data_IF_667171369886
#
_entry.id   IF_667171369886
#
_cell.length_a   1.000
_cell.length_b   1.000
_cell.length_c   1.000
_cell.angle_alpha   90.00
_cell.angle_beta   90.00
_cell.angle_gamma   90.00
#
_symmetry.space_group_name_H-M   'P 1'
#
loop_
_entity.id
_entity.type
_entity.pdbx_description
1 polymer ?
#
# COMPACT_ATOMS: atom_id res chain seq x y z
N UNK A 1 -8.34 -97.20 -11.17
CA UNK A 1 -8.75 -97.68 -12.75
C UNK A 1 -8.12 -97.01 -14.02
N UNK A 2 -8.08 -98.06 -14.88
CA UNK A 2 -7.09 -98.13 -16.03
C UNK A 2 -6.95 -96.73 -16.78
N UNK A 3 -5.57 -96.50 -17.00
CA UNK A 3 -4.62 -97.58 -17.75
C UNK A 3 -3.64 -97.10 -18.49
N UNK A 4 -2.28 -97.34 -18.80
CA UNK A 4 -1.13 -96.68 -19.59
C UNK A 4 -1.02 -97.05 -21.03
N UNK A 5 -0.51 -95.89 -21.81
CA UNK A 5 -0.13 -96.02 -23.18
C UNK A 5 1.30 -95.09 -23.25
N UNK A 6 2.65 -95.51 -23.46
CA UNK A 6 3.69 -95.67 -24.58
C UNK A 6 4.77 -94.67 -24.72
N UNK A 7 5.32 -94.49 -25.06
CA UNK A 7 6.24 -93.37 -25.27
C UNK A 7 6.63 -94.12 -26.49
N UNK A 8 6.67 -92.33 -27.87
CA UNK A 8 7.30 -92.28 -29.34
C UNK A 8 8.15 -91.06 -28.97
N UNK A 9 9.27 -91.88 -29.48
CA UNK A 9 10.29 -91.26 -29.60
C UNK A 9 10.46 -90.84 -30.86
N UNK A 10 10.07 -89.30 -31.48
CA UNK A 10 10.92 -88.67 -32.92
C UNK A 10 12.15 -87.70 -32.12
N UNK A 11 13.18 -87.73 -33.38
CA UNK A 11 14.24 -86.88 -33.10
C UNK A 11 14.75 -86.90 -34.51
N UNK A 12 13.91 -85.36 -35.23
CA UNK A 12 14.79 -85.06 -36.23
C UNK A 12 14.97 -83.59 -36.44
N UNK A 13 16.00 -83.17 -36.52
CA UNK A 13 16.00 -81.87 -36.53
C UNK A 13 17.27 -81.86 -37.88
N UNK A 14 17.36 -81.36 -38.78
CA UNK A 14 18.95 -80.90 -39.69
C UNK A 14 19.01 -79.46 -39.67
N UNK A 15 20.56 -79.65 -39.54
CA UNK A 15 21.52 -78.80 -40.54
C UNK A 15 21.15 -77.30 -40.28
N UNK A 16 22.43 -76.38 -39.32
CA UNK A 16 23.53 -75.90 -40.23
C UNK A 16 23.38 -74.72 -40.35
N UNK A 17 24.00 -73.36 -39.76
CA UNK A 17 25.54 -73.09 -39.93
C UNK A 17 25.98 -72.07 -39.03
N UNK A 18 27.75 -72.31 -38.41
CA UNK A 18 28.71 -71.38 -38.19
C UNK A 18 27.99 -70.44 -36.75
N UNK A 19 28.62 -70.57 -35.78
CA UNK A 19 29.28 -69.34 -34.88
C UNK A 19 30.96 -69.35 -35.38
N UNK A 20 31.64 -68.46 -35.49
CA UNK A 20 32.12 -67.32 -33.83
C UNK A 20 32.05 -66.16 -34.39
N UNK A 21 32.34 -65.13 -33.55
CA UNK A 21 33.29 -64.53 -32.73
C UNK A 21 33.16 -63.18 -31.75
N UNK A 22 33.35 -63.20 -30.52
CA UNK A 22 32.84 -62.31 -29.49
C UNK A 22 34.63 -61.41 -29.80
N UNK A 23 33.75 -59.99 -28.89
CA UNK A 23 34.73 -59.22 -28.26
C UNK A 23 34.46 -58.06 -27.93
N UNK A 24 33.35 -57.60 -26.49
CA UNK A 24 33.24 -56.21 -25.96
C UNK A 24 34.50 -55.93 -25.05
N UNK A 25 34.55 -54.35 -25.05
CA UNK A 25 34.71 -53.50 -24.02
C UNK A 25 33.94 -52.71 -23.78
N UNK A 26 33.65 -52.67 -22.40
CA UNK A 26 32.48 -51.49 -22.01
C UNK A 26 33.29 -49.89 -22.49
N UNK A 27 32.11 -49.46 -22.92
CA UNK A 27 32.95 -48.16 -23.62
C UNK A 27 31.04 -46.81 -23.07
N UNK A 28 31.05 -46.19 -21.92
CA UNK A 28 30.89 -44.90 -21.82
C UNK A 28 29.07 -44.84 -21.63
N UNK A 29 28.63 -44.59 -20.14
CA UNK A 29 27.48 -44.05 -19.53
C UNK A 29 27.65 -42.71 -20.13
N UNK A 30 26.73 -42.30 -21.33
CA UNK A 30 26.20 -41.23 -21.30
C UNK A 30 25.00 -40.95 -20.63
N UNK A 31 25.08 -40.73 -19.23
CA UNK A 31 24.19 -39.98 -18.54
C UNK A 31 23.28 -38.77 -19.88
N UNK A 32 22.19 -39.01 -20.45
CA UNK A 32 21.63 -38.19 -21.06
C UNK A 32 21.14 -36.79 -19.99
N UNK A 33 22.11 -35.63 -20.21
CA UNK A 33 21.97 -34.90 -19.43
C UNK A 33 20.84 -34.25 -19.58
N UNK A 34 19.68 -34.19 -18.65
CA UNK A 34 18.90 -33.40 -19.12
C UNK A 34 18.82 -32.14 -18.67
N UNK A 35 19.24 -31.20 -19.69
CA UNK A 35 19.58 -30.22 -20.10
C UNK A 35 18.39 -29.57 -19.51
N UNK A 36 18.62 -28.81 -18.48
CA UNK A 36 17.70 -27.81 -17.67
C UNK A 36 17.47 -26.59 -18.92
N UNK A 37 16.25 -26.62 -19.46
CA UNK A 37 15.89 -26.27 -20.63
C UNK A 37 16.09 -24.67 -19.75
N UNK A 38 16.95 -23.62 -19.96
CA UNK A 38 17.53 -22.44 -19.72
C UNK A 38 15.77 -21.78 -20.17
N UNK A 39 15.51 -21.41 -19.01
CA UNK A 39 13.89 -20.87 -19.65
C UNK A 39 14.35 -19.20 -19.68
N UNK A 40 14.47 -19.19 -21.10
CA UNK A 40 14.88 -17.74 -22.33
C UNK A 40 13.84 -16.95 -22.43
N UNK A 41 13.36 -15.45 -21.90
CA UNK A 41 12.40 -14.83 -22.04
C UNK A 41 12.40 -13.95 -20.90
N UNK A 42 11.49 -12.85 -21.22
CA UNK A 42 11.03 -12.01 -20.83
C UNK A 42 11.03 -11.97 -18.84
N UNK A 43 10.05 -13.66 -18.96
CA UNK A 43 9.69 -14.55 -17.67
C UNK A 43 11.28 -14.50 -16.58
N UNK A 44 12.24 -14.19 -17.15
CA UNK A 44 13.60 -14.08 -16.43
C UNK A 44 13.53 -13.09 -15.62
N UNK A 45 13.53 -11.72 -16.05
CA UNK A 45 13.39 -10.67 -14.72
C UNK A 45 11.51 -10.68 -13.98
N UNK A 46 11.04 -11.47 -14.71
CA UNK A 46 9.27 -11.55 -13.99
C UNK A 46 9.12 -12.95 -12.99
N UNK A 47 10.43 -12.92 -12.38
CA UNK A 47 10.37 -14.30 -11.00
C UNK A 47 10.11 -13.42 -10.04
N UNK A 48 8.82 -14.17 -9.10
CA UNK A 48 7.82 -13.88 -8.05
C UNK A 48 9.18 -13.07 -7.15
N UNK A 49 10.21 -13.64 -6.75
CA UNK A 49 11.64 -13.19 -6.29
C UNK A 49 11.86 -11.83 -6.35
N UNK A 50 12.00 -11.54 -8.00
CA UNK A 50 12.23 -10.39 -8.32
C UNK A 50 11.38 -9.20 -8.27
N UNK A 51 9.91 -9.77 -8.37
CA UNK A 51 9.21 -8.78 -8.32
C UNK A 51 8.94 -7.86 -7.33
N UNK A 52 9.08 -9.33 -5.98
CA UNK A 52 8.83 -8.62 -4.53
C UNK A 52 10.37 -7.72 -4.14
N UNK A 53 11.39 -8.38 -5.34
CA UNK A 53 12.79 -7.12 -4.84
C UNK A 53 12.50 -5.61 -5.59
N UNK A 54 11.92 -5.67 -6.53
CA UNK A 54 11.68 -4.44 -7.58
C UNK A 54 10.47 -3.44 -6.57
N UNK A 55 9.24 -4.28 -5.93
CA UNK A 55 8.60 -3.69 -5.01
C UNK A 55 9.00 -3.08 -3.77
N UNK A 56 10.33 -3.83 -3.38
CA UNK A 56 10.83 -3.09 -1.69
C UNK A 56 11.48 -2.31 -2.25
N UNK A 57 12.61 -2.54 -3.26
CA UNK A 57 13.23 -1.33 -3.74
C UNK A 57 12.71 -0.16 -4.22
N UNK A 58 11.40 -0.08 -4.58
CA UNK A 58 10.77 1.36 -5.25
C UNK A 58 10.07 1.77 -3.80
N UNK A 59 9.54 0.72 -2.94
CA UNK A 59 9.43 1.43 -1.54
C UNK A 59 10.38 2.13 -0.81
N UNK A 60 11.10 1.61 -0.95
CA UNK A 60 12.83 2.12 -0.32
C UNK A 60 13.05 3.42 -0.74
N UNK A 61 13.28 3.87 -2.18
CA UNK A 61 13.12 5.10 -2.93
C UNK A 61 12.18 5.76 -2.25
N UNK A 62 10.96 5.64 -2.37
CA UNK A 62 9.97 6.55 -2.20
C UNK A 62 9.91 7.08 -0.70
N UNK A 63 10.28 6.02 0.31
CA UNK A 63 10.36 6.43 1.61
C UNK A 63 12.03 6.95 1.96
N UNK A 64 12.86 6.95 1.17
CA UNK A 64 13.84 7.73 1.24
C UNK A 64 13.86 8.94 0.47
N UNK A 65 13.02 9.10 -0.43
CA UNK A 65 12.87 10.16 -1.29
C UNK A 65 11.58 11.19 -0.60
N UNK A 66 11.21 10.34 0.48
CA UNK A 66 9.67 11.39 1.13
C UNK A 66 10.71 11.79 2.24
N UNK A 67 11.82 11.21 2.67
CA UNK A 67 12.34 11.32 4.22
C UNK A 67 12.92 12.65 4.02
N UNK A 68 13.64 12.81 2.76
CA UNK A 68 14.57 13.85 2.57
C UNK A 68 13.89 15.19 2.41
N UNK A 69 12.54 14.72 1.55
CA UNK A 69 11.66 15.99 1.13
C UNK A 69 11.18 16.90 2.31
N UNK A 70 10.75 15.47 3.31
CA UNK A 70 10.13 16.10 5.01
C UNK A 70 11.41 16.64 5.28
N UNK A 71 12.22 16.71 5.18
CA UNK A 71 13.16 17.27 5.86
C UNK A 71 14.04 18.51 5.43
N UNK A 72 13.55 18.81 4.05
CA UNK A 72 13.89 19.67 2.86
C UNK A 72 13.24 21.25 3.19
N UNK A 73 11.53 20.34 3.38
CA UNK A 73 10.67 21.89 3.33
C UNK A 73 10.30 22.56 4.86
N UNK A 74 10.90 23.78 4.58
CA UNK A 74 10.69 24.41 5.63
C UNK A 74 9.13 24.73 5.97
N UNK A 75 8.92 25.13 7.11
CA UNK A 75 7.31 25.06 7.68
C UNK A 75 7.42 26.34 7.15
N UNK A 76 6.32 27.06 6.62
CA UNK A 76 6.13 28.45 6.23
C UNK A 76 5.44 29.57 7.31
N UNK A 77 6.08 30.44 7.30
CA UNK A 77 6.08 32.11 7.81
C UNK A 77 4.61 32.21 8.16
N UNK A 78 3.94 31.79 9.22
CA UNK A 78 2.52 32.32 9.62
C UNK A 78 1.83 33.76 9.12
N UNK A 79 0.73 33.30 8.21
CA UNK A 79 0.54 34.64 7.62
C UNK A 79 -0.01 35.83 8.82
N UNK A 80 0.24 36.80 8.46
CA UNK A 80 -0.21 38.23 9.14
C UNK A 80 -1.42 38.03 9.53
N UNK A 81 -2.18 37.90 8.46
CA UNK A 81 -3.32 38.34 8.54
C UNK A 81 -4.57 36.42 9.44
N UNK A 82 -3.89 35.75 9.47
CA UNK A 82 -4.03 34.81 9.92
C UNK A 82 -4.09 35.35 11.56
N UNK A 83 -3.63 36.17 11.91
CA UNK A 83 -3.19 36.80 14.13
C UNK A 83 -3.69 37.95 13.86
N UNK A 84 -4.13 38.82 12.89
CA UNK A 84 -5.05 40.11 12.40
C UNK A 84 -6.33 40.39 13.38
N UNK A 85 -6.36 40.83 14.28
CA UNK A 85 -7.62 41.12 15.56
C UNK A 85 -8.63 42.28 15.05
N UNK A 86 -9.65 42.28 15.57
CA UNK A 86 -10.40 43.42 16.12
C UNK A 86 -9.71 44.47 17.11
N UNK A 87 -9.76 45.40 17.10
CA UNK A 87 -9.78 46.50 18.55
C UNK A 87 -11.22 46.20 18.84
N UNK A 88 -11.82 45.82 20.19
CA UNK A 88 -13.49 45.82 20.67
C UNK A 88 -12.78 46.94 22.12
N UNK A 89 -13.58 47.92 21.79
CA UNK A 89 -14.44 48.93 22.70
C UNK A 89 -14.92 48.17 23.83
N UNK A 90 -15.09 48.11 25.32
CA UNK A 90 -16.27 48.28 25.90
C UNK A 90 -16.67 49.35 27.02
N UNK A 91 -18.08 49.37 27.46
CA UNK A 91 -17.90 50.47 28.48
C UNK A 91 -17.87 49.85 29.68
N UNK A 92 -17.82 50.42 30.64
CA UNK A 92 -17.72 49.97 31.90
C UNK A 92 -18.08 49.07 32.64
N UNK A 93 -19.73 48.58 31.95
CA UNK A 93 -20.63 47.68 32.19
C UNK A 93 -20.06 46.22 31.44
N UNK A 94 -19.03 46.50 30.34
CA UNK A 94 -18.37 45.41 29.38
C UNK A 94 -19.53 45.21 28.60
N UNK A 95 -20.23 46.22 28.29
CA UNK A 95 -21.16 46.34 26.91
C UNK A 95 -20.22 46.40 25.59
N UNK A 96 -20.52 46.07 24.45
CA UNK A 96 -19.26 46.26 23.43
C UNK A 96 -19.95 47.77 22.91
N UNK A 97 -18.74 48.76 23.19
CA UNK A 97 -18.98 50.14 22.45
C UNK A 97 -18.88 50.23 20.50
N UNK A 98 -17.68 49.76 20.43
CA UNK A 98 -17.55 49.84 19.30
C UNK A 98 -16.39 48.53 18.63
N UNK A 99 -16.42 48.18 17.42
CA UNK A 99 -14.89 47.38 17.20
C UNK A 99 -14.49 47.87 15.92
N UNK A 100 -13.16 48.05 15.88
CA UNK A 100 -12.17 48.72 15.02
C UNK A 100 -11.45 47.86 14.47
N UNK A 101 -10.73 47.94 13.49
CA UNK A 101 -9.70 46.72 12.59
C UNK A 101 -10.33 46.56 10.97
N UNK A 102 -9.01 46.25 10.16
CA UNK A 102 -9.46 45.51 9.05
C UNK A 102 -9.99 43.87 8.96
N UNK A 103 -10.68 43.38 10.01
CA UNK A 103 -10.91 42.56 10.17
C UNK A 103 -11.78 42.01 11.17
N UNK A 104 -13.24 41.45 11.49
CA UNK A 104 -13.77 41.04 12.21
C UNK A 104 -13.30 39.98 13.25
N UNK A 105 -12.51 39.84 13.96
CA UNK A 105 -12.05 38.90 14.26
C UNK A 105 -11.13 38.95 15.67
N UNK A 106 -11.71 37.94 17.15
CA UNK A 106 -11.72 38.36 18.52
C UNK A 106 -11.15 36.84 18.49
N UNK A 107 -10.07 36.73 19.11
CA UNK A 107 -9.39 35.56 20.11
C UNK A 107 -9.77 35.18 21.39
N UNK A 108 -10.59 33.94 21.34
CA UNK A 108 -11.35 33.35 22.44
C UNK A 108 -10.72 32.23 22.94
N UNK A 109 -10.50 32.03 24.16
CA UNK A 109 -9.93 30.89 24.92
C UNK A 109 -11.11 29.38 24.51
N UNK A 110 -11.03 28.39 24.55
CA UNK A 110 -11.82 27.20 24.75
C UNK A 110 -12.38 26.77 25.50
N UNK A 111 -12.59 27.59 26.74
CA UNK A 111 -12.98 27.69 27.86
C UNK A 111 -14.12 28.56 27.39
N UNK A 112 -14.37 29.46 27.07
CA UNK A 112 -15.09 30.56 26.85
C UNK A 112 -16.59 30.11 25.75
N UNK A 113 -16.34 29.07 24.71
CA UNK A 113 -16.99 28.48 24.05
C UNK A 113 -18.05 27.09 25.00
N UNK A 114 -18.96 27.75 24.90
CA UNK A 114 -19.94 26.52 25.35
C UNK A 114 -19.94 25.10 24.66
N UNK A 115 -19.80 24.11 25.67
CA UNK A 115 -19.74 22.73 25.24
C UNK A 115 -20.11 22.18 24.33
N UNK A 116 -21.59 22.19 24.27
CA UNK A 116 -22.53 21.83 22.96
C UNK A 116 -22.24 22.26 21.62
N UNK A 117 -21.68 23.75 21.60
CA UNK A 117 -20.92 24.41 20.17
C UNK A 117 -19.54 23.69 19.64
N UNK A 118 -18.89 23.14 20.82
CA UNK A 118 -17.56 22.76 20.53
C UNK A 118 -17.69 21.29 20.08
N UNK A 119 -18.91 20.52 20.72
CA UNK A 119 -19.42 19.31 20.20
C UNK A 119 -19.81 19.24 18.88
N UNK A 120 -20.75 20.29 18.80
CA UNK A 120 -21.40 20.25 17.17
C UNK A 120 -20.59 20.31 16.44
N UNK A 121 -19.73 21.44 16.48
CA UNK A 121 -18.20 21.82 15.40
C UNK A 121 -17.60 20.48 15.23
N UNK A 122 -17.39 19.82 16.13
CA UNK A 122 -16.65 18.83 15.89
C UNK A 122 -17.36 17.78 15.12
N UNK A 123 -18.53 17.68 15.55
CA UNK A 123 -19.59 16.54 15.04
C UNK A 123 -19.57 16.71 13.15
N UNK A 124 -19.87 18.03 13.13
CA UNK A 124 -19.90 18.55 11.74
C UNK A 124 -18.85 18.58 10.71
N UNK A 125 -17.52 18.94 11.54
CA UNK A 125 -16.14 18.91 10.65
C UNK A 125 -15.22 17.85 10.67
N UNK A 126 -14.93 17.26 11.94
CA UNK A 126 -14.17 16.42 12.03
C UNK A 126 -14.58 15.18 13.26
N UNK A 127 -15.56 14.20 13.32
CA UNK A 127 -15.51 13.32 14.19
C UNK A 127 -15.06 12.74 14.61
N UNK A 128 -13.78 12.41 14.41
CA UNK A 128 -12.89 12.01 15.06
C UNK A 128 -11.46 12.64 15.72
N UNK A 129 -11.94 13.82 15.76
CA UNK A 129 -10.72 14.57 15.94
C UNK A 129 -9.83 14.89 17.46
N UNK A 130 -10.75 13.98 18.64
CA UNK A 130 -10.17 13.79 19.60
C UNK A 130 -9.65 12.47 20.22
N UNK A 131 -9.77 11.73 18.82
CA UNK A 131 -9.19 10.42 18.70
C UNK A 131 -8.06 10.87 17.84
N UNK A 132 -8.18 11.07 16.63
CA UNK A 132 -7.04 11.27 15.79
C UNK A 132 -5.66 11.98 15.74
N UNK A 133 -4.41 11.92 14.88
CA UNK A 133 -3.36 12.47 15.31
C UNK A 133 -3.38 13.74 14.10
N UNK A 134 -4.68 14.17 13.98
CA UNK A 134 -4.29 15.45 12.78
C UNK A 134 -4.89 15.20 11.32
N UNK A 135 -4.93 14.23 11.20
CA UNK A 135 -5.56 13.27 9.97
C UNK A 135 -6.23 12.18 10.15
N UNK A 136 -7.25 11.88 9.38
CA UNK A 136 -8.02 10.83 9.14
C UNK A 136 -8.49 10.04 8.09
N UNK A 137 -7.38 9.32 7.86
CA UNK A 137 -7.48 8.25 6.96
C UNK A 137 -8.75 7.73 6.40
N UNK A 138 -9.55 7.03 7.09
CA UNK A 138 -10.72 6.59 7.03
C UNK A 138 -11.75 7.44 6.49
N UNK A 139 -11.91 9.13 6.94
CA UNK A 139 -12.65 10.30 6.73
C UNK A 139 -12.19 10.19 5.40
N UNK A 140 -10.93 10.39 4.94
CA UNK A 140 -10.63 10.73 3.79
C UNK A 140 -11.27 9.85 2.58
N UNK A 141 -10.94 8.31 2.73
CA UNK A 141 -11.59 6.88 2.15
C UNK A 141 -12.92 7.34 1.75
N UNK A 142 -13.59 7.43 3.02
CA UNK A 142 -15.02 7.65 3.40
C UNK A 142 -15.84 8.99 2.06
N UNK A 143 -15.31 10.12 2.46
CA UNK A 143 -15.67 10.82 1.50
C UNK A 143 -15.05 10.60 0.07
N UNK A 144 -14.32 10.84 -0.30
CA UNK A 144 -13.76 9.98 -1.55
C UNK A 144 -14.70 8.69 -1.96
N UNK A 145 -14.95 7.57 -1.05
CA UNK A 145 -16.21 7.31 -2.05
C UNK A 145 -17.34 7.31 -1.99
N UNK A 146 -17.77 8.16 -1.36
CA UNK A 146 -19.51 9.15 -1.25
C UNK A 146 -19.01 10.05 -2.09
N UNK A 147 -18.28 10.22 -2.53
CA UNK A 147 -18.58 11.25 -3.42
C UNK A 147 -18.45 10.67 -4.80
N UNK A 148 -17.80 9.27 -5.17
CA UNK A 148 -17.25 8.72 -6.18
C UNK A 148 -18.71 8.04 -6.50
N UNK A 149 -19.43 7.78 -5.55
CA UNK A 149 -20.57 6.55 -5.72
C UNK A 149 -22.03 7.46 -5.54
N UNK A 150 -21.64 8.70 -5.96
CA UNK A 150 -22.86 9.59 -6.18
C UNK A 150 -23.19 10.31 -5.01
N UNK A 151 -23.44 9.52 -3.69
CA UNK A 151 -23.94 9.60 -2.46
C UNK A 151 -23.50 11.42 -1.90
N UNK A 152 -22.99 12.00 -2.58
CA UNK A 152 -22.93 13.58 -2.14
C UNK A 152 -21.43 13.66 -2.02
N UNK A 153 -21.10 15.34 -1.77
CA UNK A 153 -19.71 15.81 -1.53
C UNK A 153 -19.67 15.38 -0.22
N UNK A 154 -18.98 14.47 0.95
CA UNK A 154 -18.16 14.86 1.99
C UNK A 154 -16.75 15.12 2.15
N UNK A 155 -16.59 16.18 3.12
CA UNK A 155 -15.50 16.60 3.62
C UNK A 155 -14.63 15.61 4.25
N UNK A 156 -13.40 15.35 3.54
CA UNK A 156 -12.11 14.33 4.12
C UNK A 156 -11.27 15.08 5.06
N UNK A 157 -11.67 16.19 5.02
CA UNK A 157 -10.37 17.18 5.60
C UNK A 157 -10.51 16.78 6.87
N UNK A 158 -9.27 17.07 8.22
CA UNK A 158 -9.41 17.50 9.32
C UNK A 158 -9.18 18.69 9.97
N UNK A 159 -9.65 19.25 10.96
CA UNK A 159 -9.42 20.62 11.73
C UNK A 159 -8.41 20.77 11.56
N UNK A 160 -7.39 20.04 12.03
CA UNK A 160 -6.11 20.40 12.09
C UNK A 160 -5.64 20.68 10.85
N UNK A 161 -5.91 19.83 9.47
CA UNK A 161 -5.66 20.46 8.20
C UNK A 161 -6.12 21.67 7.51
N UNK A 162 -7.62 21.73 7.98
CA UNK A 162 -8.16 23.20 7.89
C UNK A 162 -7.40 24.77 8.93
N UNK A 163 -6.82 24.27 9.80
CA UNK A 163 -5.93 25.16 10.57
C UNK A 163 -4.53 25.24 10.21
N UNK A 164 -3.96 24.63 9.45
CA UNK A 164 -2.74 24.54 8.60
C UNK A 164 -3.03 25.56 7.75
N UNK A 165 -4.25 25.19 6.99
CA UNK A 165 -4.50 26.45 5.87
C UNK A 165 -4.65 27.39 5.75
N UNK A 166 -5.81 27.46 6.98
CA UNK A 166 -5.77 29.16 7.11
C UNK A 166 -4.72 29.83 7.93
N UNK A 167 -4.01 29.20 8.36
CA UNK A 167 -3.21 29.64 9.20
C UNK A 167 -1.56 30.33 8.05
N UNK A 168 -1.24 29.12 7.81
CA UNK A 168 0.17 29.84 6.92
C UNK A 168 -0.05 29.58 5.55
N UNK A 169 -0.79 29.42 4.66
CA UNK A 169 -1.42 29.04 3.02
C UNK A 169 -2.42 30.43 2.73
N UNK A 170 -3.35 30.93 3.78
CA UNK A 170 -4.56 31.51 3.42
C UNK A 170 -4.06 32.84 3.56
#
# INVERSE_FOLDING_TARGET
MAGPLTALRVRFTPDSEQTPRDTRPPGRRRARGHGRRKRTGIRRFFTWRKLVAYVLTLCALLIGAFTVLYYSIDIPRANAQAKAQSNVYKYGDGTILARTGEINREMVTLGRVPTGVQHAFVAAENKSFYKDSGVDPMGILRGLVNTATGKGTQGGSTITQQYVKNYYLS
#
